data_IF_134491721911
#
_entry.id   IF_134491721911
#
_cell.length_a   1.000
_cell.length_b   1.000
_cell.length_c   1.000
_cell.angle_alpha   90.00
_cell.angle_beta   90.00
_cell.angle_gamma   90.00
#
_symmetry.space_group_name_H-M   'P 1'
#
loop_
_entity.id
_entity.type
_entity.pdbx_description
1 polymer ?
#
# COMPACT_ATOMS: atom_id res chain seq x y z
N UNK A 1 41.85 8.58 -33.87
CA UNK A 1 42.44 7.81 -33.05
C UNK A 1 41.98 8.58 -30.95
N UNK A 2 41.83 7.76 -30.28
CA UNK A 2 40.85 6.64 -29.93
C UNK A 2 40.03 7.00 -29.10
N UNK A 3 38.82 6.10 -28.64
CA UNK A 3 37.72 6.09 -28.29
C UNK A 3 37.35 6.41 -26.63
N UNK A 4 36.86 6.79 -25.75
CA UNK A 4 35.97 6.29 -24.89
C UNK A 4 34.76 6.82 -24.23
N UNK A 5 33.60 6.30 -23.99
CA UNK A 5 32.74 6.76 -23.69
C UNK A 5 32.04 6.09 -22.11
N UNK A 6 31.74 7.03 -21.25
CA UNK A 6 31.48 7.13 -20.31
C UNK A 6 30.04 6.27 -19.91
N UNK A 7 30.03 5.14 -20.11
CA UNK A 7 28.25 4.34 -20.76
C UNK A 7 27.95 4.83 -18.88
N UNK A 8 26.69 5.44 -18.70
CA UNK A 8 26.33 5.63 -17.75
C UNK A 8 25.56 4.39 -16.91
N UNK A 9 25.71 4.21 -15.40
CA UNK A 9 25.25 3.04 -15.46
C UNK A 9 24.15 2.84 -15.23
N UNK A 10 23.54 1.53 -15.48
CA UNK A 10 21.69 1.00 -15.29
C UNK A 10 21.65 0.96 -13.80
N UNK A 11 20.98 1.61 -13.36
CA UNK A 11 20.91 1.52 -11.92
C UNK A 11 19.48 -0.12 -11.42
N UNK A 12 20.74 -0.61 -11.06
CA UNK A 12 20.24 -2.36 -10.90
C UNK A 12 19.08 -1.65 -10.07
N UNK A 13 17.51 -2.98 -10.09
CA UNK A 13 16.57 -3.14 -9.85
C UNK A 13 16.94 -3.31 -7.91
N UNK A 14 16.31 -2.61 -7.23
CA UNK A 14 17.01 -2.90 -5.59
C UNK A 14 16.84 -4.03 -5.16
N UNK A 15 17.38 -5.12 -4.32
CA UNK A 15 17.49 -6.13 -4.15
C UNK A 15 17.36 -5.91 -2.97
N UNK A 16 16.24 -4.52 -2.03
CA UNK A 16 15.40 -4.73 -1.22
C UNK A 16 14.40 -5.31 -0.68
N UNK A 17 13.60 -5.48 -2.15
CA UNK A 17 12.34 -6.50 -1.97
C UNK A 17 12.56 -7.74 -1.58
N UNK A 18 13.46 -8.07 -1.60
CA UNK A 18 13.80 -9.84 -1.34
C UNK A 18 14.47 -10.15 0.42
N UNK A 19 14.85 -9.09 1.15
CA UNK A 19 15.32 -9.18 2.30
C UNK A 19 13.93 -8.80 3.75
N UNK A 20 12.86 -9.49 3.59
CA UNK A 20 12.12 -8.92 4.39
C UNK A 20 11.84 -10.48 5.77
N UNK A 21 12.34 -11.36 5.05
CA UNK A 21 12.51 -12.59 5.60
C UNK A 21 12.41 -13.21 7.10
N UNK A 22 13.86 -12.34 7.12
CA UNK A 22 14.24 -11.91 8.96
C UNK A 22 14.40 -10.82 9.50
N UNK A 23 13.25 -9.45 9.23
CA UNK A 23 12.86 -8.69 9.85
C UNK A 23 11.62 -8.54 9.87
N UNK A 24 10.98 -7.85 11.30
CA UNK A 24 9.65 -7.72 12.31
C UNK A 24 9.73 -6.54 11.47
N UNK A 25 8.59 -6.31 10.87
CA UNK A 25 7.69 -5.08 10.53
C UNK A 25 6.54 -4.76 11.66
N UNK A 26 6.93 -3.44 12.02
CA UNK A 26 6.44 -2.82 12.99
C UNK A 26 5.44 -1.59 12.52
N UNK A 27 4.08 -2.14 12.14
CA UNK A 27 3.11 -0.35 11.80
C UNK A 27 1.98 -0.44 13.04
N UNK A 28 2.39 0.89 13.48
CA UNK A 28 1.44 1.50 14.86
C UNK A 28 0.12 1.91 14.27
N UNK A 29 0.36 3.01 13.05
CA UNK A 29 -1.11 3.34 12.55
C UNK A 29 -1.81 2.76 11.30
N UNK A 30 -1.55 1.40 11.14
CA UNK A 30 -2.40 0.46 10.59
C UNK A 30 -3.41 -0.33 10.96
N UNK A 31 -4.38 0.22 9.83
CA UNK A 31 -5.79 -0.51 11.07
C UNK A 31 -5.81 -1.38 9.50
N UNK A 32 -6.11 -2.63 9.25
CA UNK A 32 -7.08 -3.98 8.90
C UNK A 32 -8.52 -4.04 9.19
N UNK A 33 -9.38 -3.76 8.10
CA UNK A 33 -10.60 -3.76 8.30
C UNK A 33 -10.93 -5.37 7.60
N UNK A 34 -11.98 -5.71 8.17
CA UNK A 34 -12.45 -7.44 7.56
C UNK A 34 -13.78 -7.54 7.93
N UNK A 35 -14.44 -8.48 7.34
CA UNK A 35 -15.98 -8.76 7.19
C UNK A 35 -16.70 -6.87 6.63
N UNK A 36 -16.39 -6.20 5.94
CA UNK A 36 -17.09 -4.77 5.56
C UNK A 36 -17.89 -5.29 4.50
N UNK A 37 -19.20 -4.72 5.16
CA UNK A 37 -19.78 -4.90 3.82
C UNK A 37 -20.07 -4.21 2.67
N UNK A 38 -20.72 -4.42 1.80
CA UNK A 38 -20.57 -4.26 0.11
C UNK A 38 -21.05 -3.06 -0.25
N UNK A 39 -22.18 -2.31 0.76
CA UNK A 39 -23.00 -1.00 0.63
C UNK A 39 -21.73 0.11 1.31
N UNK A 40 -20.81 -0.11 1.93
CA UNK A 40 -19.95 0.94 3.20
C UNK A 40 -18.53 0.38 2.12
N UNK A 41 -18.13 -0.46 1.00
CA UNK A 41 -16.82 -0.70 0.19
C UNK A 41 -16.69 0.02 -0.19
N UNK A 42 -16.83 1.46 -0.29
CA UNK A 42 -16.40 2.60 -0.85
C UNK A 42 -15.26 3.39 -0.10
N UNK A 43 -14.06 3.68 -0.73
CA UNK A 43 -12.63 4.14 -0.23
C UNK A 43 -13.22 5.79 0.35
N UNK A 44 -13.73 6.66 -0.34
CA UNK A 44 -14.46 8.11 -0.35
C UNK A 44 -15.06 8.11 1.09
N UNK A 45 -15.84 7.23 1.06
CA UNK A 45 -17.00 7.30 2.51
C UNK A 45 -16.16 6.57 3.48
N UNK A 46 -15.05 5.78 3.52
CA UNK A 46 -14.41 5.52 4.64
C UNK A 46 -13.33 6.65 5.13
N UNK A 47 -12.81 7.93 4.30
CA UNK A 47 -12.12 8.91 4.77
C UNK A 47 -13.45 9.67 5.37
N UNK A 48 -14.91 9.75 5.56
CA UNK A 48 -15.77 10.64 6.26
C UNK A 48 -15.51 10.87 7.72
N UNK A 49 -16.47 12.11 8.06
CA UNK A 49 -16.08 11.68 9.47
C UNK A 49 -16.67 11.08 10.32
N UNK A 50 -17.88 10.62 9.20
CA UNK A 50 -19.69 9.34 10.29
C UNK A 50 -18.51 8.62 10.25
N UNK A 51 -16.99 7.88 9.84
CA UNK A 51 -16.89 6.90 9.89
C UNK A 51 -15.17 6.89 10.07
N UNK A 52 -14.28 6.50 9.38
CA UNK A 52 -13.04 6.27 10.33
C UNK A 52 -12.36 7.52 10.59
N UNK A 53 -12.76 8.90 9.91
CA UNK A 53 -12.61 9.93 10.08
C UNK A 53 -12.61 10.91 11.23
N UNK A 54 -14.15 10.79 12.25
CA UNK A 54 -14.32 10.72 13.46
C UNK A 54 -12.63 10.46 14.62
N UNK A 55 -12.01 9.09 14.06
CA UNK A 55 -10.75 9.51 14.63
C UNK A 55 -9.52 9.29 15.03
N UNK A 56 -9.54 10.70 13.44
CA UNK A 56 -8.49 11.63 12.94
C UNK A 56 -8.09 11.36 11.90
N UNK A 57 -7.45 11.91 11.29
CA UNK A 57 -7.03 12.03 10.19
C UNK A 57 -6.43 10.34 9.04
N UNK A 58 -7.41 10.25 8.49
CA UNK A 58 -6.78 9.02 7.13
C UNK A 58 -6.15 9.24 6.65
N UNK A 59 -4.78 8.64 6.35
CA UNK A 59 -3.95 8.98 5.65
C UNK A 59 -3.74 8.14 4.57
N UNK A 60 -4.67 7.08 4.28
CA UNK A 60 -4.62 6.26 3.06
C UNK A 60 -5.68 5.48 3.38
N UNK A 61 -6.46 5.15 2.57
CA UNK A 61 -7.65 3.95 2.59
C UNK A 61 -6.95 3.01 1.47
N UNK A 62 -7.27 1.79 1.33
CA UNK A 62 -6.57 1.01 -0.16
C UNK A 62 -7.66 -0.58 0.73
N UNK A 63 -8.00 -0.84 -0.60
CA UNK A 63 -9.31 -1.72 -0.80
C UNK A 63 -8.82 -2.76 -1.90
N UNK A 64 -8.94 -4.20 -1.03
CA UNK A 64 -8.69 -5.21 -2.88
C UNK A 64 -10.17 -5.94 -2.42
N UNK A 65 -10.33 -5.20 -3.73
CA UNK A 65 -11.45 -5.80 -4.41
C UNK A 65 -11.59 -7.09 -5.63
N UNK A 66 -11.89 -8.39 -4.79
CA UNK A 66 -11.74 -9.50 -5.78
C UNK A 66 -13.00 -9.27 -6.84
N UNK A 67 -12.56 -9.85 -8.18
CA UNK A 67 -13.09 -9.67 -9.50
C UNK A 67 -14.76 -10.08 -8.96
N UNK A 68 -15.10 -11.00 -7.97
CA UNK A 68 -16.44 -11.94 -7.97
C UNK A 68 -16.68 -11.35 -6.57
N UNK A 69 -16.51 -10.39 -6.16
CA UNK A 69 -17.41 -9.39 -5.15
C UNK A 69 -17.22 -9.64 -3.69
N UNK A 70 -15.57 -10.87 -3.58
CA UNK A 70 -15.42 -10.90 -2.37
C UNK A 70 -14.39 -10.45 -1.74
N UNK A 71 -14.52 -9.61 -0.67
CA UNK A 71 -13.14 -8.83 0.02
C UNK A 71 -12.41 -9.54 0.59
N UNK A 72 -11.65 -9.84 0.42
CA UNK A 72 -9.90 -10.09 0.69
C UNK A 72 -9.79 -9.65 2.06
#
# INVERSE_FOLDING_TARGET
MERKKTQKSRSKPSEGRKQLTSVRVIQRNLVYIVGLPLNLADEDLLYHKEYFGQYGKVLKVSMSRTSSGAIQ
#
